data_IF_512844127459
#
_entry.id   IF_512844127459
#
_cell.length_a   1.000
_cell.length_b   1.000
_cell.length_c   1.000
_cell.angle_alpha   90.00
_cell.angle_beta   90.00
_cell.angle_gamma   90.00
#
_symmetry.space_group_name_H-M   'P 1'
#
loop_
_entity.id
_entity.type
_entity.pdbx_description
1 polymer ?
#
# COMPACT_ATOMS: atom_id res chain seq x y z
N UNK A 1 -3.33 -35.35 24.60
CA UNK A 1 -2.56 -35.08 26.11
C UNK A 1 -3.56 -33.49 26.36
N UNK A 2 -4.55 -33.52 27.06
CA UNK A 2 -5.31 -32.62 27.33
C UNK A 2 -4.12 -31.55 27.79
N UNK A 3 -4.24 -30.52 26.71
CA UNK A 3 -3.43 -29.17 27.03
C UNK A 3 -4.63 -28.28 28.41
N UNK A 4 -4.17 -28.54 29.26
CA UNK A 4 -5.04 -27.89 30.93
C UNK A 4 -3.93 -26.78 31.04
N UNK A 5 -4.84 -25.71 30.37
CA UNK A 5 -4.20 -24.21 30.69
C UNK A 5 -3.56 -24.18 32.10
N UNK A 6 -2.79 -23.04 32.31
CA UNK A 6 -2.23 -22.80 33.91
C UNK A 6 -3.75 -22.01 34.42
N UNK A 7 -4.34 -22.37 35.48
CA UNK A 7 -5.14 -21.75 36.48
C UNK A 7 -4.41 -20.22 36.03
N UNK A 8 -3.98 -19.45 36.30
CA UNK A 8 -3.27 -17.79 35.37
C UNK A 8 -3.99 -17.51 34.28
N UNK A 9 -3.70 -18.21 33.49
CA UNK A 9 -4.04 -17.91 31.91
C UNK A 9 -5.67 -18.25 31.96
N UNK A 10 -6.19 -18.83 32.57
CA UNK A 10 -8.18 -18.79 32.78
C UNK A 10 -8.35 -17.87 32.90
N UNK A 11 -7.67 -17.50 34.40
CA UNK A 11 -8.08 -16.28 35.25
C UNK A 11 -8.22 -15.07 34.28
N UNK A 12 -7.29 -14.90 33.41
CA UNK A 12 -6.92 -13.75 32.29
C UNK A 12 -7.88 -13.91 31.42
N UNK A 13 -8.21 -14.49 31.25
CA UNK A 13 -9.14 -14.54 29.75
C UNK A 13 -10.23 -14.55 30.45
N UNK A 14 -10.89 -14.70 31.59
CA UNK A 14 -12.11 -14.80 32.10
C UNK A 14 -12.82 -13.48 32.33
N UNK A 15 -11.55 -12.34 32.95
CA UNK A 15 -11.42 -11.22 32.94
C UNK A 15 -11.32 -10.12 31.47
N UNK A 16 -10.37 -10.74 30.08
CA UNK A 16 -10.85 -10.09 29.54
C UNK A 16 -12.49 -10.14 29.04
N UNK A 17 -12.96 -11.58 28.99
CA UNK A 17 -14.20 -11.77 28.84
C UNK A 17 -15.74 -10.65 29.28
N UNK A 18 -15.48 -10.86 30.91
CA UNK A 18 -16.22 -9.77 31.49
C UNK A 18 -16.36 -8.46 31.05
N UNK A 19 -14.66 -7.89 30.60
CA UNK A 19 -14.76 -6.48 29.97
C UNK A 19 -15.22 -6.25 28.87
N UNK A 20 -15.36 -6.95 27.92
CA UNK A 20 -16.11 -7.72 26.41
C UNK A 20 -17.49 -6.91 26.93
N UNK A 21 -17.90 -8.03 27.60
CA UNK A 21 -19.55 -8.13 27.70
C UNK A 21 -19.90 -7.10 28.28
N UNK A 22 -18.99 -6.33 29.38
CA UNK A 22 -19.48 -5.58 29.77
C UNK A 22 -19.78 -3.94 28.85
N UNK A 23 -18.37 -4.09 27.69
CA UNK A 23 -18.50 -3.27 26.44
C UNK A 23 -19.91 -3.24 25.61
N UNK A 24 -20.08 -4.61 25.01
CA UNK A 24 -21.17 -4.49 24.66
C UNK A 24 -22.25 -4.55 25.25
N UNK A 25 -22.53 -5.16 26.43
CA UNK A 25 -24.19 -4.25 27.00
C UNK A 25 -24.29 -2.88 27.20
N UNK A 26 -23.32 -2.25 26.79
CA UNK A 26 -23.34 -0.97 26.77
C UNK A 26 -23.74 -0.13 25.33
N UNK A 27 -23.36 -0.90 24.26
CA UNK A 27 -23.06 -0.71 22.92
C UNK A 27 -24.55 -1.12 22.35
N UNK A 28 -25.14 -2.19 22.69
CA UNK A 28 -26.00 -3.32 21.91
C UNK A 28 -27.52 -2.87 22.58
N UNK A 29 -28.65 -3.29 22.13
CA UNK A 29 -29.82 -2.80 22.60
C UNK A 29 -30.13 -4.15 23.85
N UNK A 30 -30.39 -3.99 24.67
CA UNK A 30 -30.18 -5.28 25.44
C UNK A 30 -31.43 -6.82 25.25
N UNK A 31 -32.19 -6.39 24.31
CA UNK A 31 -32.60 -7.58 23.99
C UNK A 31 -31.82 -8.55 23.25
N UNK A 32 -31.02 -7.34 22.19
CA UNK A 32 -29.71 -8.05 21.25
C UNK A 32 -29.17 -8.33 21.79
N UNK A 33 -28.78 -7.96 23.17
CA UNK A 33 -27.30 -8.03 24.12
C UNK A 33 -27.42 -9.57 24.61
N UNK A 34 -29.16 -9.76 25.56
CA UNK A 34 -29.85 -10.78 26.26
C UNK A 34 -29.48 -12.26 24.68
N UNK A 35 -29.91 -12.00 24.17
CA UNK A 35 -29.93 -13.50 23.19
C UNK A 35 -28.96 -13.79 22.08
N UNK A 36 -28.06 -12.99 22.06
CA UNK A 36 -26.80 -13.05 21.99
C UNK A 36 -25.51 -13.55 22.41
N UNK A 37 -25.36 -13.19 23.99
CA UNK A 37 -24.31 -13.74 24.45
C UNK A 37 -24.83 -14.43 25.87
N UNK A 38 -25.97 -14.97 25.78
CA UNK A 38 -27.12 -15.95 26.35
C UNK A 38 -26.11 -17.43 26.72
N UNK A 39 -25.23 -17.79 27.71
CA UNK A 39 -24.73 -18.94 26.90
C UNK A 39 -23.59 -19.20 26.64
N UNK A 40 -22.63 -17.90 26.54
CA UNK A 40 -21.65 -17.90 25.95
C UNK A 40 -20.30 -17.86 27.03
N UNK A 41 -19.62 -18.47 26.63
CA UNK A 41 -18.17 -18.27 27.43
C UNK A 41 -16.85 -18.28 26.68
N UNK A 42 -15.72 -17.48 27.24
CA UNK A 42 -14.41 -17.54 26.47
C UNK A 42 -14.15 -18.98 27.06
N UNK A 43 -13.34 -19.67 26.40
CA UNK A 43 -12.67 -20.72 25.98
C UNK A 43 -11.48 -20.69 26.14
N UNK A 44 -10.57 -20.33 25.59
CA UNK A 44 -8.93 -20.20 24.95
C UNK A 44 -8.67 -19.15 23.99
N UNK A 45 -7.29 -18.76 24.27
CA UNK A 45 -7.30 -17.97 23.05
C UNK A 45 -6.49 -18.93 21.91
N UNK A 46 -6.86 -19.12 20.53
CA UNK A 46 -6.22 -20.12 19.70
C UNK A 46 -5.91 -18.73 18.62
N UNK A 47 -4.62 -18.89 17.70
CA UNK A 47 -4.21 -18.52 16.76
C UNK A 47 -4.49 -16.76 16.66
N UNK A 48 -4.67 -15.84 17.93
CA UNK A 48 -5.08 -14.62 18.26
C UNK A 48 -6.77 -14.27 18.17
N UNK A 49 -7.14 -15.10 17.94
CA UNK A 49 -8.58 -15.26 17.93
C UNK A 49 -9.37 -15.65 19.91
N UNK A 50 -10.69 -15.15 20.15
CA UNK A 50 -10.76 -15.22 20.97
C UNK A 50 -10.90 -16.56 21.32
N UNK A 51 -11.77 -17.64 21.29
CA UNK A 51 -12.67 -18.94 21.41
C UNK A 51 -13.87 -18.95 22.01
N UNK A 52 -14.88 -18.46 21.54
CA UNK A 52 -16.26 -18.68 22.58
C UNK A 52 -16.86 -19.91 22.39
N UNK A 53 -17.22 -20.56 23.62
CA UNK A 53 -17.76 -21.60 23.83
C UNK A 53 -19.57 -21.17 23.84
N UNK A 54 -19.99 -21.90 22.64
CA UNK A 54 -21.77 -21.80 23.09
C UNK A 54 -22.03 -23.29 22.75
N UNK A 55 -23.37 -23.16 23.65
CA UNK A 55 -24.28 -23.90 24.01
C UNK A 55 -24.84 -24.96 23.06
N UNK A 56 -25.34 -24.06 22.38
CA UNK A 56 -25.84 -24.79 21.04
C UNK A 56 -25.41 -24.36 19.50
N UNK A 57 -25.79 -24.41 18.83
CA UNK A 57 -26.16 -24.14 17.18
C UNK A 57 -26.30 -22.50 17.07
N UNK A 58 -27.47 -22.82 17.43
CA UNK A 58 -28.53 -21.75 17.07
C UNK A 58 -27.95 -20.47 17.90
N UNK A 59 -27.09 -19.93 19.14
CA UNK A 59 -26.37 -19.78 19.60
C UNK A 59 -25.11 -19.05 19.26
N UNK A 60 -23.90 -20.09 18.66
CA UNK A 60 -23.34 -19.41 17.75
C UNK A 60 -23.63 -19.44 16.43
N UNK A 61 -24.64 -19.44 15.65
CA UNK A 61 -25.31 -18.24 14.46
C UNK A 61 -25.73 -17.36 14.87
N UNK A 62 -26.29 -16.64 16.15
CA UNK A 62 -26.42 -15.93 16.54
C UNK A 62 -24.95 -14.62 16.91
N UNK A 63 -24.39 -15.43 17.16
CA UNK A 63 -22.86 -14.91 17.55
C UNK A 63 -22.36 -13.82 16.16
N UNK A 64 -23.07 -15.24 15.23
CA UNK A 64 -22.30 -14.91 13.63
C UNK A 64 -22.99 -13.96 13.18
N UNK A 65 -23.90 -13.86 13.05
CA UNK A 65 -25.27 -13.22 12.63
C UNK A 65 -24.96 -11.36 12.47
N UNK A 66 -26.33 -10.48 12.65
CA UNK A 66 -25.59 -9.42 12.53
C UNK A 66 -25.15 -8.56 13.67
N UNK A 67 -24.48 -8.61 14.50
CA UNK A 67 -23.49 -8.22 15.20
C UNK A 67 -22.18 -8.66 15.66
N UNK A 68 -21.83 -9.60 14.57
CA UNK A 68 -20.77 -10.27 14.55
C UNK A 68 -19.08 -9.28 14.52
N UNK A 69 -19.64 -8.68 13.54
CA UNK A 69 -18.84 -7.24 13.07
C UNK A 69 -18.59 -6.43 14.42
N UNK A 70 -19.15 -5.79 15.39
CA UNK A 70 -19.52 -5.32 16.28
C UNK A 70 -18.45 -6.04 17.47
N UNK A 71 -19.15 -7.34 17.82
CA UNK A 71 -18.51 -8.30 19.00
C UNK A 71 -16.97 -8.62 18.29
N UNK A 72 -16.27 -8.76 17.06
CA UNK A 72 -15.10 -8.82 16.56
C UNK A 72 -14.88 -7.29 16.76
N UNK A 73 -14.88 -6.05 16.71
CA UNK A 73 -14.23 -5.08 16.90
C UNK A 73 -13.89 -4.77 18.53
N UNK A 74 -15.10 -5.04 19.13
CA UNK A 74 -15.28 -5.03 20.87
C UNK A 74 -13.82 -5.97 21.07
N UNK A 75 -14.06 -7.30 20.46
CA UNK A 75 -12.91 -8.07 21.12
C UNK A 75 -11.89 -7.86 20.80
N UNK A 76 -11.40 -7.35 19.90
CA UNK A 76 -10.39 -6.71 19.11
C UNK A 76 -9.32 -5.75 19.98
N UNK A 77 -10.40 -4.56 20.19
CA UNK A 77 -10.22 -3.47 21.29
C UNK A 77 -10.16 -3.38 22.43
N UNK A 78 -10.61 -5.07 23.23
CA UNK A 78 -10.33 -4.91 24.55
C UNK A 78 -8.91 -6.38 24.54
N UNK A 79 -8.75 -6.73 23.47
CA UNK A 79 -7.93 -7.62 23.87
C UNK A 79 -6.47 -7.63 22.76
N UNK A 80 -6.13 -5.92 22.98
CA UNK A 80 -5.09 -5.28 22.83
C UNK A 80 -3.35 -6.27 23.20
N UNK A 81 -3.80 -6.42 24.40
CA UNK A 81 -2.93 -6.94 25.10
C UNK A 81 -2.26 -8.68 24.93
N UNK A 82 -3.29 -8.79 24.54
CA UNK A 82 -3.09 -10.44 23.93
C UNK A 82 -3.04 -10.57 22.54
N UNK A 83 -3.22 -9.11 21.71
CA UNK A 83 -3.06 -9.13 20.58
C UNK A 83 -4.06 -9.92 19.39
N UNK A 84 -5.33 -9.98 19.98
CA UNK A 84 -6.24 -10.61 19.42
C UNK A 84 -6.66 -10.01 17.85
N UNK A 85 -7.02 -10.55 17.06
CA UNK A 85 -7.38 -9.83 15.96
C UNK A 85 -9.28 -10.37 15.60
N UNK A 86 -9.77 -10.86 16.23
CA UNK A 86 -11.20 -11.42 16.28
C UNK A 86 -11.34 -12.64 17.53
N UNK A 87 -12.78 -13.25 16.77
CA UNK A 87 -12.97 -14.49 17.92
C UNK A 87 -13.55 -15.48 16.72
N UNK A 88 -13.63 -16.66 17.57
CA UNK A 88 -14.36 -18.13 16.59
C UNK A 88 -15.06 -18.75 17.57
N UNK A 89 -16.22 -19.32 17.25
CA UNK A 89 -17.33 -19.94 18.25
C UNK A 89 -16.81 -21.44 18.02
N UNK A 90 -16.99 -22.34 19.00
CA UNK A 90 -17.22 -23.66 19.27
C UNK A 90 -18.44 -23.77 20.23
N UNK A 91 -19.14 -25.31 19.32
CA UNK A 91 -19.80 -26.26 20.35
C UNK A 91 -19.84 -27.50 20.17
N UNK A 92 -19.73 -28.09 21.83
CA UNK A 92 -19.41 -29.14 21.90
C UNK A 92 -20.15 -30.37 20.89
N UNK A 93 -19.80 -31.14 20.83
CA UNK A 93 -20.11 -32.03 19.81
C UNK A 93 -20.83 -31.67 18.59
N UNK A 94 -20.65 -30.41 17.78
CA UNK A 94 -20.83 -29.95 16.49
C UNK A 94 -20.21 -30.53 15.44
N UNK A 95 -20.00 -30.84 14.44
CA UNK A 95 -19.36 -31.22 13.34
C UNK A 95 -19.19 -29.59 12.41
N UNK A 96 -19.77 -28.87 12.55
CA UNK A 96 -19.91 -27.34 11.80
C UNK A 96 -19.08 -26.26 12.80
N UNK A 97 -18.91 -26.42 14.36
CA UNK A 97 -18.20 -25.76 14.96
C UNK A 97 -17.29 -26.33 15.73
N UNK A 98 -16.24 -27.51 15.29
CA UNK A 98 -15.33 -28.29 15.54
C UNK A 98 -14.53 -27.59 16.45
N UNK A 99 -13.61 -27.57 17.35
CA UNK A 99 -12.68 -27.17 18.23
C UNK A 99 -11.40 -27.91 17.28
N UNK A 100 -11.36 -28.74 16.48
CA UNK A 100 -10.27 -29.20 15.67
C UNK A 100 -9.99 -28.18 14.49
N UNK A 101 -11.36 -27.80 13.65
CA UNK A 101 -11.17 -26.96 13.06
C UNK A 101 -10.70 -25.49 13.18
N UNK A 102 -10.91 -25.33 14.39
CA UNK A 102 -10.36 -24.04 14.78
C UNK A 102 -8.80 -23.83 15.08
N UNK A 103 -8.44 -25.15 15.97
CA UNK A 103 -7.14 -25.49 16.02
C UNK A 103 -6.28 -25.77 14.93
N UNK A 104 -6.62 -26.24 13.92
CA UNK A 104 -6.24 -26.45 12.55
C UNK A 104 -6.26 -25.25 11.67
N UNK A 105 -7.25 -24.18 12.03
CA UNK A 105 -6.84 -22.95 11.06
C UNK A 105 -5.29 -22.20 11.23
N UNK A 106 -5.51 -21.89 10.05
CA UNK A 106 -3.64 -20.42 10.17
C UNK A 106 -4.42 -19.40 11.24
N UNK A 107 -3.27 -18.84 11.88
CA UNK A 107 -3.24 -18.12 13.02
C UNK A 107 -3.21 -16.50 12.32
N UNK A 108 -2.40 -16.59 10.94
CA UNK A 108 -2.56 -15.66 9.92
C UNK A 108 -3.63 -15.43 9.01
N UNK A 109 -3.46 -14.17 8.83
CA UNK A 109 -4.39 -13.54 7.70
C UNK A 109 -4.04 -13.68 6.42
N UNK A 110 -5.54 -14.67 6.24
CA UNK A 110 -5.45 -14.67 4.57
C UNK A 110 -5.49 -13.52 3.79
N UNK A 111 -4.30 -13.21 2.36
CA UNK A 111 -4.57 -12.16 2.05
C UNK A 111 -5.63 -12.57 0.97
N UNK A 112 -6.84 -11.78 1.04
CA UNK A 112 -7.43 -11.95 -0.18
C UNK A 112 -6.98 -11.74 -1.70
N UNK A 113 -7.38 -12.64 -2.60
CA UNK A 113 -7.42 -12.72 -3.74
C UNK A 113 -8.50 -11.97 -4.36
N UNK A 114 -7.80 -11.26 -5.32
CA UNK A 114 -9.04 -10.59 -5.93
C UNK A 114 -9.38 -10.85 -6.70
N UNK A 115 -10.59 -11.16 -7.08
CA UNK A 115 -11.89 -11.94 -8.17
C UNK A 115 -11.97 -11.13 -8.93
N UNK A 116 -11.53 -9.97 -9.27
CA UNK A 116 -11.44 -9.45 -10.98
C UNK A 116 -10.17 -9.48 -11.98
N UNK A 117 -8.92 -10.12 -10.98
CA UNK A 117 -8.06 -10.07 -11.74
C UNK A 117 -7.70 -11.45 -12.55
N UNK A 118 -8.52 -11.65 -13.43
CA UNK A 118 -8.28 -12.98 -14.31
C UNK A 118 -7.72 -12.80 -15.59
N UNK A 119 -6.96 -13.75 -15.85
CA UNK A 119 -6.56 -13.86 -17.62
C UNK A 119 -7.55 -13.14 -18.47
N UNK A 120 -9.22 -13.62 -18.01
CA UNK A 120 -9.88 -12.54 -19.07
C UNK A 120 -9.83 -10.95 -19.27
N UNK A 121 -9.41 -10.68 -17.74
CA UNK A 121 -9.48 -9.66 -17.46
C UNK A 121 -8.15 -8.55 -18.17
N UNK A 122 -6.91 -9.81 -17.98
CA UNK A 122 -5.55 -9.20 -18.58
C UNK A 122 -5.58 -8.76 -19.63
N UNK A 123 -5.24 -7.64 -20.32
CA UNK A 123 -4.94 -7.39 -21.73
C UNK A 123 -3.96 -7.72 -22.17
N UNK A 124 -2.89 -8.72 -22.81
CA UNK A 124 -1.94 -9.19 -23.20
C UNK A 124 -1.38 -8.88 -24.34
N UNK A 125 -0.67 -7.75 -24.40
CA UNK A 125 -0.12 -7.40 -25.89
C UNK A 125 1.33 -8.38 -26.25
N UNK A 126 1.91 -7.93 -27.59
CA UNK A 126 3.17 -8.31 -27.85
C UNK A 126 4.28 -8.34 -27.10
N UNK A 127 4.65 -8.07 -26.50
CA UNK A 127 5.42 -7.23 -25.09
C UNK A 127 5.14 -8.24 -23.83
N UNK A 128 3.60 -8.39 -23.55
CA UNK A 128 3.84 -9.76 -22.76
C UNK A 128 3.40 -10.93 -22.62
N UNK A 129 2.80 -11.20 -23.77
CA UNK A 129 2.42 -12.64 -24.43
C UNK A 129 3.26 -13.87 -23.82
N UNK A 130 4.59 -13.49 -23.90
CA UNK A 130 5.41 -14.91 -22.61
C UNK A 130 5.40 -15.18 -21.58
N UNK A 131 4.91 -13.93 -20.88
CA UNK A 131 4.59 -14.25 -19.24
C UNK A 131 2.95 -14.31 -19.10
N UNK A 132 2.28 -13.75 -20.04
CA UNK A 132 1.16 -14.72 -19.75
C UNK A 132 0.89 -16.14 -20.55
N UNK A 133 1.52 -16.16 -21.07
CA UNK A 133 1.37 -17.74 -21.17
C UNK A 133 1.95 -18.67 -20.22
N UNK A 134 3.14 -18.01 -19.69
CA UNK A 134 3.75 -18.87 -19.03
C UNK A 134 3.08 -18.85 -18.00
N UNK A 135 2.59 -17.85 -17.47
CA UNK A 135 1.42 -17.74 -16.17
C UNK A 135 0.11 -18.57 -16.34
N UNK A 136 -0.49 -18.67 -17.33
CA UNK A 136 -1.44 -19.93 -17.79
C UNK A 136 -1.22 -21.11 -17.46
N UNK A 137 0.08 -21.43 -18.34
CA UNK A 137 0.85 -22.99 -18.13
C UNK A 137 0.93 -23.30 -16.88
N UNK A 138 1.18 -22.72 -15.67
CA UNK A 138 1.62 -22.55 -14.43
C UNK A 138 -0.38 -22.65 -14.09
N UNK A 139 -1.01 -22.26 -14.39
CA UNK A 139 -2.37 -22.01 -13.59
C UNK A 139 -2.96 -23.11 -13.96
N UNK A 140 -2.69 -23.82 -15.47
CA UNK A 140 -3.29 -25.09 -15.74
C UNK A 140 -2.89 -26.60 -14.82
N UNK A 141 -1.42 -26.47 -14.57
CA UNK A 141 -0.87 -27.68 -14.28
C UNK A 141 0.70 -27.07 -13.35
N UNK A 142 0.41 -26.67 -12.05
CA UNK A 142 0.68 -26.26 -10.95
C UNK A 142 2.14 -27.57 -10.26
N UNK A 143 2.96 -27.05 -10.79
CA UNK A 143 4.32 -27.58 -9.69
C UNK A 143 5.08 -28.74 -11.25
N UNK A 144 4.46 -28.48 -12.49
CA UNK A 144 4.89 -29.26 -13.47
C UNK A 144 5.84 -28.67 -14.30
N UNK A 145 5.86 -27.69 -14.91
CA UNK A 145 7.15 -26.98 -15.89
C UNK A 145 8.03 -26.15 -15.21
N UNK A 146 6.86 -24.63 -14.95
CA UNK A 146 7.82 -23.65 -14.66
C UNK A 146 7.70 -23.31 -12.80
N UNK A 147 8.97 -24.05 -12.22
CA UNK A 147 9.31 -24.21 -10.89
C UNK A 147 10.30 -23.72 -10.44
N UNK A 148 10.20 -22.67 -9.94
CA UNK A 148 9.31 -21.47 -9.60
C UNK A 148 9.20 -20.65 -11.17
N UNK A 149 7.53 -20.00 -11.08
CA UNK A 149 7.74 -19.38 -11.74
C UNK A 149 8.10 -17.42 -11.41
N UNK A 150 8.66 -17.04 -11.73
CA UNK A 150 9.68 -15.79 -11.20
C UNK A 150 8.84 -14.52 -12.01
N UNK A 151 8.00 -13.93 -11.92
CA UNK A 151 7.46 -12.86 -13.00
C UNK A 151 8.29 -11.39 -12.47
N UNK A 152 8.84 -10.37 -13.13
CA UNK A 152 9.58 -9.04 -12.84
C UNK A 152 9.39 -8.47 -13.75
N UNK A 153 9.37 -6.78 -13.16
CA UNK A 153 9.06 -5.64 -14.30
C UNK A 153 8.91 -4.42 -13.27
N UNK A 154 8.67 -3.30 -13.86
CA UNK A 154 8.63 -2.17 -13.47
C UNK A 154 7.46 -2.21 -12.36
N UNK A 155 7.26 -1.44 -11.55
CA UNK A 155 5.72 -1.10 -10.78
C UNK A 155 4.85 -0.87 -11.52
N UNK A 156 3.72 -1.32 -11.37
CA UNK A 156 2.17 -1.04 -12.20
C UNK A 156 1.92 -1.80 -13.38
N UNK A 157 2.86 -2.70 -14.03
CA UNK A 157 2.90 -2.81 -15.15
C UNK A 157 1.81 -4.62 -15.26
N UNK A 158 1.28 -5.11 -14.01
CA UNK A 158 0.81 -5.82 -13.98
C UNK A 158 0.66 -7.19 -13.46
N UNK A 159 2.10 -7.25 -12.69
CA UNK A 159 2.93 -8.55 -12.35
C UNK A 159 1.58 -9.01 -10.98
N UNK A 160 1.20 -8.58 -10.16
CA UNK A 160 0.08 -8.59 -9.32
C UNK A 160 -1.15 -9.20 -9.83
N UNK A 161 -1.48 -8.56 -10.81
CA UNK A 161 -2.66 -8.90 -12.15
C UNK A 161 -2.50 -10.31 -12.32
N UNK A 162 -1.07 -10.81 -12.67
CA UNK A 162 -0.99 -12.13 -13.63
C UNK A 162 -1.15 -13.00 -12.27
N UNK A 163 -0.34 -12.67 -10.86
CA UNK A 163 0.08 -13.64 -9.77
C UNK A 163 -1.59 -13.93 -9.07
N UNK A 164 -2.73 -12.69 -9.41
CA UNK A 164 -4.30 -13.07 -8.69
C UNK A 164 -4.77 -13.93 -10.25
N UNK A 165 -4.35 -13.76 -11.36
CA UNK A 165 -5.22 -14.37 -12.02
C UNK A 165 -5.06 -15.90 -12.19
N UNK A 166 -3.42 -16.59 -11.77
CA UNK A 166 -3.36 -17.90 -11.66
C UNK A 166 -3.99 -18.51 -10.56
N UNK A 167 -3.99 -17.50 -9.63
CA UNK A 167 -5.20 -18.24 -7.65
C UNK A 167 -6.78 -18.04 -8.54
N UNK A 168 -7.01 -17.44 -9.04
CA UNK A 168 -8.18 -17.51 -9.63
C UNK A 168 -8.79 -18.70 -10.47
N UNK A 169 -7.53 -19.20 -11.68
CA UNK A 169 -7.84 -19.61 -12.29
C UNK A 169 -8.35 -21.37 -11.67
N UNK A 170 -6.94 -21.38 -10.88
CA UNK A 170 -6.44 -22.57 -9.76
C UNK A 170 -8.06 -23.13 -9.40
N UNK A 171 -8.74 -21.67 -8.71
CA UNK A 171 -9.72 -21.87 -7.41
C UNK A 171 -11.44 -22.43 -8.48
N UNK A 172 -11.14 -21.58 -9.55
CA UNK A 172 -12.14 -22.66 -10.77
C UNK A 172 -11.90 -23.70 -10.95
N UNK A 173 -10.89 -23.96 -11.07
CA UNK A 173 -10.64 -25.31 -11.67
C UNK A 173 -9.95 -26.45 -10.90
N UNK A 174 -9.50 -26.39 -10.48
CA UNK A 174 -8.84 -27.08 -9.20
C UNK A 174 -9.21 -26.84 -7.53
N UNK A 175 -10.38 -26.43 -7.11
CA UNK A 175 -10.92 -26.10 -5.86
C UNK A 175 -10.35 -27.45 -4.89
N UNK A 176 -9.45 -27.79 -5.18
CA UNK A 176 -9.19 -28.91 -3.82
C UNK A 176 -7.67 -28.95 -3.49
N UNK A 177 -7.15 -27.67 -4.54
CA UNK A 177 -5.78 -27.13 -4.30
C UNK A 177 -5.73 -26.05 -3.22
N UNK A 178 -4.70 -25.70 -2.82
CA UNK A 178 -4.39 -24.93 -1.45
C UNK A 178 -3.91 -23.97 -1.96
N UNK A 179 -4.07 -22.70 -2.50
CA UNK A 179 -3.42 -21.59 -2.56
C UNK A 179 -3.37 -20.96 -1.91
N UNK A 180 -2.01 -20.49 -1.49
CA UNK A 180 -1.85 -19.40 -0.47
C UNK A 180 -0.81 -18.11 -1.29
N UNK A 181 -1.47 -16.84 -1.40
CA UNK A 181 -1.05 -15.53 -1.73
C UNK A 181 -0.85 -15.23 -0.63
N UNK A 182 0.71 -14.35 -0.59
CA UNK A 182 0.95 -13.11 0.44
C UNK A 182 1.77 -12.35 -0.13
N UNK A 183 2.14 -11.17 0.63
CA UNK A 183 3.31 -10.59 0.28
C UNK A 183 4.44 -10.53 1.05
N UNK A 184 5.64 -10.40 0.70
CA UNK A 184 7.05 -10.62 1.51
C UNK A 184 6.83 -10.14 2.66
N UNK A 185 6.31 -8.96 2.75
CA UNK A 185 6.21 -8.17 4.04
C UNK A 185 5.26 -8.51 5.10
N UNK A 186 4.26 -9.64 4.23
CA UNK A 186 3.64 -9.93 5.21
C UNK A 186 4.44 -11.43 5.83
N UNK A 187 5.23 -12.14 5.03
CA UNK A 187 6.46 -12.91 5.51
C UNK A 187 6.94 -12.97 6.29
N UNK A 188 7.71 -11.26 5.96
CA UNK A 188 8.65 -10.98 6.87
C UNK A 188 7.70 -10.85 8.56
N UNK A 189 6.98 -10.51 8.45
CA UNK A 189 6.00 -10.10 9.40
C UNK A 189 6.07 -11.60 10.40
N UNK A 190 5.31 -11.94 9.63
CA UNK A 190 4.54 -13.25 10.34
C UNK A 190 5.50 -14.19 10.73
N UNK A 191 6.78 -14.27 10.24
CA UNK A 191 8.08 -15.02 10.87
C UNK A 191 8.81 -14.56 11.63
N UNK A 192 8.49 -13.36 12.18
CA UNK A 192 9.11 -12.66 13.36
C UNK A 192 8.40 -12.70 14.19
N UNK A 193 7.23 -12.46 13.83
CA UNK A 193 6.16 -12.51 15.17
C UNK A 193 5.77 -14.14 15.41
N UNK A 194 6.45 -15.25 14.61
CA UNK A 194 6.54 -16.89 15.00
C UNK A 194 7.79 -17.02 15.69
N UNK A 195 9.18 -16.16 15.51
CA UNK A 195 10.03 -15.75 16.59
C UNK A 195 9.56 -15.60 18.19
N UNK A 196 8.90 -14.32 18.04
CA UNK A 196 8.50 -13.77 19.90
C UNK A 196 7.91 -15.10 19.96
N UNK A 197 7.27 -15.62 19.55
CA UNK A 197 5.91 -16.61 19.82
C UNK A 197 6.75 -17.75 20.17
N UNK A 198 7.72 -18.06 20.17
CA UNK A 198 7.77 -19.66 19.74
C UNK A 198 7.16 -20.53 19.49
N UNK A 199 6.16 -20.21 18.44
CA UNK A 199 5.64 -20.80 16.92
C UNK A 199 5.98 -20.67 15.97
N UNK A 200 7.42 -21.52 15.57
CA UNK A 200 7.90 -21.81 14.27
C UNK A 200 7.48 -23.15 13.22
N UNK A 201 6.58 -23.86 14.12
CA UNK A 201 6.35 -24.95 13.45
C UNK A 201 4.97 -24.90 13.19
N UNK A 202 4.14 -23.49 13.42
CA UNK A 202 2.98 -22.65 12.91
C UNK A 202 2.98 -22.38 11.70
N UNK A 203 4.07 -21.44 12.06
CA UNK A 203 4.36 -20.86 10.71
C UNK A 203 4.71 -21.50 9.49
N UNK A 204 5.47 -22.88 9.65
CA UNK A 204 6.39 -23.80 9.07
C UNK A 204 4.98 -24.22 7.86
N UNK A 205 4.05 -24.66 9.16
CA UNK A 205 2.96 -25.39 8.30
C UNK A 205 1.94 -24.53 7.29
N UNK A 206 1.83 -23.20 7.82
CA UNK A 206 1.38 -22.60 7.16
C UNK A 206 1.83 -22.14 5.75
N UNK A 207 2.83 -22.01 5.62
CA UNK A 207 3.63 -21.47 4.55
C UNK A 207 3.94 -23.14 3.98
N UNK A 208 4.63 -24.01 4.34
CA UNK A 208 4.27 -25.36 3.89
C UNK A 208 3.66 -26.40 3.47
N UNK A 209 2.67 -26.30 3.93
CA UNK A 209 1.47 -27.03 3.66
C UNK A 209 0.10 -26.56 3.08
N UNK A 210 1.06 -26.17 1.73
CA UNK A 210 0.13 -25.95 0.58
C UNK A 210 0.36 -26.19 -0.46
N UNK A 211 -0.33 -26.44 -1.81
CA UNK A 211 -0.19 -27.02 -3.23
C UNK A 211 0.57 -25.66 -4.36
N UNK A 212 0.13 -24.57 -3.78
CA UNK A 212 0.83 -23.01 -4.58
C UNK A 212 0.96 -22.10 -3.77
N UNK A 213 2.29 -21.58 -3.22
CA UNK A 213 2.58 -20.92 -2.78
C UNK A 213 2.85 -19.65 -3.60
N UNK A 214 2.02 -18.26 -3.45
CA UNK A 214 2.58 -17.11 -4.17
C UNK A 214 2.91 -16.05 -3.30
N UNK A 215 4.21 -15.07 -3.62
CA UNK A 215 4.80 -14.40 -2.93
C UNK A 215 4.76 -13.00 -3.71
N UNK A 216 4.33 -12.06 -3.76
CA UNK A 216 4.58 -10.53 -4.13
C UNK A 216 5.09 -9.95 -3.69
N UNK A 217 6.51 -9.28 -4.50
CA UNK A 217 7.04 -8.09 -4.01
C UNK A 217 8.59 -8.42 -3.58
N UNK A 218 8.91 -10.00 -3.97
CA UNK A 218 10.34 -10.84 -3.31
C UNK A 218 11.59 -10.12 -2.80
N UNK A 219 11.53 -8.65 -3.37
CA UNK A 219 12.56 -8.18 -3.49
C UNK A 219 12.64 -7.62 -1.98
N UNK A 220 11.53 -7.54 -1.40
CA UNK A 220 11.65 -6.94 0.05
C UNK A 220 12.40 -7.79 0.93
N UNK A 221 13.19 -9.26 0.71
CA UNK A 221 13.69 -10.37 1.57
C UNK A 221 15.56 -9.11 1.53
N UNK A 222 15.57 -8.41 0.36
CA UNK A 222 16.74 -7.60 1.00
C UNK A 222 17.58 -7.56 2.59
N UNK A 223 18.16 -7.25 2.59
CA UNK A 223 18.83 -7.17 3.74
C UNK A 223 18.73 -8.15 5.57
N UNK A 224 17.81 -9.59 4.89
CA UNK A 224 16.73 -10.12 5.57
C UNK A 224 17.40 -11.37 6.33
N UNK A 225 18.95 -11.41 6.51
CA UNK A 225 19.46 -12.70 6.51
C UNK A 225 18.34 -13.46 6.77
N UNK A 226 18.18 -13.90 8.28
CA UNK A 226 17.29 -15.16 8.59
C UNK A 226 16.08 -15.32 8.41
N UNK A 227 15.58 -14.63 7.73
CA UNK A 227 14.44 -14.41 6.90
C UNK A 227 14.25 -14.99 5.38
N UNK A 228 15.35 -14.79 4.67
CA UNK A 228 16.11 -15.21 3.84
C UNK A 228 16.29 -16.90 3.62
N UNK A 229 16.96 -17.35 4.83
CA UNK A 229 17.01 -18.76 5.41
C UNK A 229 15.90 -19.25 5.64
N UNK A 230 14.94 -18.98 6.70
CA UNK A 230 13.88 -19.71 6.46
C UNK A 230 12.72 -20.00 5.48
N UNK A 231 12.98 -18.46 4.04
CA UNK A 231 12.74 -18.71 2.79
C UNK A 231 13.19 -19.83 1.50
N UNK A 232 14.44 -20.27 2.15
CA UNK A 232 15.02 -21.40 1.32
C UNK A 232 14.72 -22.36 1.98
N UNK A 233 14.53 -23.03 2.85
CA UNK A 233 14.46 -24.21 3.67
C UNK A 233 12.69 -23.86 3.28
N UNK A 234 11.83 -23.07 3.29
CA UNK A 234 10.17 -23.42 2.74
C UNK A 234 10.09 -23.74 1.15
N UNK A 235 11.20 -22.68 0.33
CA UNK A 235 11.46 -23.07 -0.94
C UNK A 235 11.47 -24.46 -1.45
N UNK A 236 12.58 -25.19 -0.77
CA UNK A 236 13.34 -26.48 -0.69
C UNK A 236 12.24 -27.44 -0.51
N UNK A 237 11.10 -27.67 0.48
CA UNK A 237 10.82 -27.94 0.63
C UNK A 237 9.22 -28.29 -0.17
N UNK A 238 8.60 -27.01 -0.42
CA UNK A 238 7.48 -26.99 -1.29
C UNK A 238 8.35 -27.93 -3.07
N UNK A 239 8.93 -27.13 -3.55
CA UNK A 239 9.68 -27.94 -4.59
C UNK A 239 9.73 -29.10 -4.56
N UNK A 240 10.46 -29.91 -3.43
CA UNK A 240 10.67 -31.13 -3.00
C UNK A 240 9.28 -32.14 -3.07
N UNK A 241 8.13 -31.33 -3.03
CA UNK A 241 7.12 -32.10 -2.72
C UNK A 241 6.20 -31.91 -4.80
N UNK A 242 7.08 -30.93 -5.41
CA UNK A 242 6.66 -30.74 -6.82
C UNK A 242 5.64 -29.91 -6.65
N UNK A 243 5.42 -28.88 -5.13
CA UNK A 243 4.76 -27.71 -4.83
C UNK A 243 4.51 -26.66 -5.90
N UNK A 244 3.92 -25.54 -6.47
CA UNK A 244 4.20 -24.79 -7.48
C UNK A 244 4.22 -23.39 -6.61
N UNK A 245 5.46 -22.68 -6.74
CA UNK A 245 5.90 -21.64 -6.60
C UNK A 245 5.69 -20.60 -7.69
N UNK A 246 5.03 -19.16 -7.25
CA UNK A 246 5.02 -17.82 -8.13
C UNK A 246 5.72 -16.73 -7.37
N UNK A 247 6.74 -16.15 -7.54
CA UNK A 247 7.32 -15.36 -7.03
C UNK A 247 7.03 -13.61 -8.27
N UNK A 248 7.04 -12.17 -7.18
CA UNK A 248 6.97 -11.40 -7.88
C UNK A 248 8.05 -10.42 -7.68
N UNK A 249 8.52 -9.53 -8.81
CA UNK A 249 10.20 -8.59 -8.19
C UNK A 249 9.79 -7.37 -9.50
N UNK A 250 10.08 -6.17 -8.50
CA UNK A 250 10.46 -5.06 -9.27
C UNK A 250 11.66 -5.00 -10.72
N UNK A 251 12.77 -6.27 -9.66
CA UNK A 251 13.84 -5.99 -10.17
C UNK A 251 14.10 -7.59 -10.65
N UNK A 252 14.84 -8.04 -11.55
CA UNK A 252 15.29 -9.19 -12.14
C UNK A 252 16.81 -9.69 -10.65
N UNK A 253 15.97 -11.40 -10.27
CA UNK A 253 16.64 -11.71 -9.56
C UNK A 253 18.52 -12.07 -9.31
N UNK A 254 19.27 -10.94 -10.37
CA UNK A 254 20.43 -10.40 -10.29
C UNK A 254 20.96 -9.90 -9.35
N UNK A 255 19.49 -8.66 -9.59
CA UNK A 255 20.09 -6.93 -9.99
C UNK A 255 19.09 -6.91 -8.01
N UNK A 256 18.25 -7.93 -7.32
CA UNK A 256 18.67 -7.72 -6.14
C UNK A 256 19.53 -7.92 -5.04
N UNK A 257 19.88 -6.79 -4.39
CA UNK A 257 21.10 -6.38 -3.84
C UNK A 257 20.69 -7.13 -2.14
N UNK A 258 22.18 -7.92 -2.55
CA UNK A 258 21.75 -8.69 -0.61
C UNK A 258 21.16 -10.26 -0.54
N UNK A 259 20.75 -10.44 -1.62
CA UNK A 259 19.92 -12.02 -2.36
C UNK A 259 21.33 -12.49 -2.06
N UNK A 260 20.90 -14.16 -1.01
CA UNK A 260 21.58 -14.84 -0.91
C UNK A 260 21.62 -15.60 -2.19
N UNK A 261 23.20 -16.29 -3.11
CA UNK A 261 23.69 -17.06 -4.06
C UNK A 261 22.76 -17.96 -4.44
N UNK A 262 22.35 -18.87 -3.07
CA UNK A 262 21.55 -20.11 -3.09
C UNK A 262 20.19 -19.80 -3.64
N UNK A 263 19.87 -18.43 -3.14
CA UNK A 263 18.41 -17.81 -3.24
C UNK A 263 17.93 -17.86 -4.89
N UNK A 264 18.89 -16.68 -5.66
CA UNK A 264 19.18 -16.78 -6.68
C UNK A 264 19.34 -17.69 -7.80
N UNK A 265 20.49 -19.12 -7.17
CA UNK A 265 20.34 -20.03 -8.22
C UNK A 265 18.93 -20.58 -8.05
N UNK A 266 18.06 -20.69 -6.89
CA UNK A 266 16.79 -21.97 -7.09
C UNK A 266 16.01 -20.49 -8.13
N UNK A 267 15.90 -19.29 -7.98
CA UNK A 267 14.90 -18.61 -9.13
C UNK A 267 15.31 -18.64 -10.19
N UNK A 268 16.66 -18.89 -10.70
CA UNK A 268 17.23 -19.11 -12.05
C UNK A 268 16.81 -20.48 -12.39
N UNK A 269 16.42 -21.49 -11.60
CA UNK A 269 16.02 -23.04 -12.03
C UNK A 269 14.85 -23.23 -12.81
N UNK A 270 13.98 -22.38 -12.44
CA UNK A 270 12.57 -22.16 -13.01
C UNK A 270 12.34 -21.27 -14.37
N UNK A 271 11.12 -20.94 -14.44
CA UNK A 271 10.76 -19.67 -15.50
C UNK A 271 11.11 -18.18 -14.67
N UNK A 272 11.65 -17.40 -15.41
CA UNK A 272 12.46 -16.06 -15.13
C UNK A 272 11.82 -15.20 -16.42
N UNK A 273 10.13 -15.03 -16.27
CA UNK A 273 9.66 -13.75 -17.29
C UNK A 273 9.20 -12.39 -17.10
N UNK A 274 9.76 -11.35 -17.72
CA UNK A 274 9.95 -10.12 -17.92
C UNK A 274 8.19 -9.74 -18.17
N UNK A 275 7.79 -8.61 -17.50
CA UNK A 275 6.51 -7.47 -17.31
C UNK A 275 7.28 -6.37 -18.06
N UNK A 276 7.28 -6.49 -19.51
CA UNK A 276 7.25 -4.93 -20.10
C UNK A 276 6.48 -4.14 -19.99
N UNK A 277 6.46 -2.96 -20.23
CA UNK A 277 5.32 -1.83 -20.18
C UNK A 277 4.79 -2.01 -21.51
N UNK A 278 3.76 -1.62 -21.24
CA UNK A 278 2.73 -1.62 -22.78
C UNK A 278 3.32 -0.91 -24.02
N UNK A 279 3.07 -1.30 -25.08
CA UNK A 279 3.00 0.16 -26.40
C UNK A 279 1.60 0.84 -26.35
N UNK A 280 1.62 1.89 -27.34
CA UNK A 280 0.60 2.52 -26.97
C UNK A 280 -1.02 1.74 -27.37
N UNK A 281 -0.57 1.07 -28.48
CA UNK A 281 -2.39 -0.01 -28.84
C UNK A 281 -2.61 -0.81 -27.66
N UNK A 282 -1.53 -1.31 -26.95
CA UNK A 282 -2.21 -2.16 -25.69
C UNK A 282 -2.62 -1.22 -24.63
N UNK A 283 -1.82 -0.24 -24.42
CA UNK A 283 -2.39 0.91 -23.21
C UNK A 283 -4.15 1.58 -23.82
N UNK A 284 -4.37 1.27 -25.38
CA UNK A 284 -5.56 2.21 -25.37
C UNK A 284 -6.47 0.64 -25.73
N UNK A 285 -5.83 -0.42 -25.64
CA UNK A 285 -6.79 -1.58 -25.03
C UNK A 285 -7.03 -1.79 -23.87
N UNK A 286 -6.00 -1.69 -22.86
CA UNK A 286 -6.16 -1.48 -21.37
C UNK A 286 -7.28 -0.80 -20.77
N UNK A 287 -6.99 0.54 -21.55
CA UNK A 287 -8.36 1.27 -20.80
C UNK A 287 -9.64 1.04 -21.73
N UNK A 288 -9.82 0.67 -22.92
CA UNK A 288 -11.06 0.26 -23.23
C UNK A 288 -11.51 -0.71 -22.53
N UNK A 289 -11.10 -1.87 -21.81
CA UNK A 289 -11.36 -3.24 -21.18
C UNK A 289 -11.77 -2.55 -20.20
N UNK A 290 -11.09 -1.61 -19.51
CA UNK A 290 -11.37 -1.16 -17.84
C UNK A 290 -12.33 -0.02 -18.06
N UNK A 291 -12.83 0.69 -18.90
CA UNK A 291 -13.64 1.66 -19.04
C UNK A 291 -15.13 0.74 -19.70
N UNK A 292 -14.95 -0.48 -20.48
CA UNK A 292 -16.22 -1.41 -20.16
C UNK A 292 -16.38 -2.13 -18.74
N UNK A 293 -15.33 -3.24 -18.32
CA UNK A 293 -15.85 -3.01 -17.20
C UNK A 293 -16.66 -2.00 -16.27
N UNK A 294 -16.35 -1.02 -15.78
CA UNK A 294 -17.25 0.26 -15.44
C UNK A 294 -18.46 0.62 -16.42
N UNK A 295 -18.58 -0.03 -17.02
CA UNK A 295 -20.06 0.20 -18.25
C UNK A 295 -19.92 1.42 -18.89
N UNK A 296 -18.71 2.02 -18.93
CA UNK A 296 -18.47 3.47 -19.69
C UNK A 296 -18.18 2.92 -21.63
N UNK A 297 -18.45 3.67 -22.58
CA UNK A 297 -17.90 3.82 -23.35
C UNK A 297 -17.15 5.20 -23.74
N UNK A 298 -15.92 4.51 -24.13
CA UNK A 298 -14.96 5.70 -24.69
C UNK A 298 -14.68 6.03 -25.95
N UNK A 299 -14.47 7.76 -26.73
CA UNK A 299 -14.31 7.36 -28.17
C UNK A 299 -12.99 7.59 -28.18
N UNK A 300 -12.30 7.07 -29.66
CA UNK A 300 -10.95 6.32 -29.66
C UNK A 300 -10.32 8.34 -29.49
N UNK A 301 -10.30 9.29 -29.73
CA UNK A 301 -10.18 10.60 -29.57
C UNK A 301 -9.29 10.37 -27.67
N UNK A 302 -10.72 10.02 -26.87
CA UNK A 302 -10.45 10.44 -25.16
C UNK A 302 -9.56 9.31 -25.36
N UNK A 303 -9.46 8.10 -25.73
CA UNK A 303 -8.57 6.86 -25.44
C UNK A 303 -7.03 7.32 -25.45
N UNK A 304 -6.55 7.73 -27.17
CA UNK A 304 -5.24 8.41 -27.03
C UNK A 304 -4.75 9.65 -26.36
N UNK A 305 -6.02 10.74 -26.19
CA UNK A 305 -5.69 11.48 -24.74
C UNK A 305 -5.21 10.93 -23.83
N UNK A 306 -5.95 10.15 -23.18
CA UNK A 306 -5.74 9.56 -21.93
C UNK A 306 -4.36 8.77 -21.98
N UNK A 307 -3.87 8.33 -22.86
CA UNK A 307 -2.72 7.41 -22.95
C UNK A 307 -1.55 8.29 -23.36
N UNK A 308 -2.10 9.42 -23.79
CA UNK A 308 -0.74 10.60 -24.10
C UNK A 308 -0.57 10.74 -23.03
N UNK A 309 0.98 11.04 -23.06
CA UNK A 309 2.17 11.53 -21.81
C UNK A 309 1.74 10.88 -20.10
N UNK A 310 1.25 9.30 -20.33
CA UNK A 310 0.65 8.58 -19.71
C UNK A 310 1.70 7.99 -18.94
N UNK A 311 3.17 8.12 -19.54
CA UNK A 311 4.01 6.86 -19.00
C UNK A 311 4.08 5.88 -19.10
N UNK A 312 4.43 4.81 -18.49
CA UNK A 312 4.48 3.30 -18.59
C UNK A 312 3.71 2.80 -17.66
N UNK A 313 3.38 3.30 -16.61
CA UNK A 313 2.88 2.61 -15.31
C UNK A 313 0.95 2.50 -15.58
N UNK A 314 0.35 1.59 -15.76
CA UNK A 314 -0.76 1.09 -15.42
C UNK A 314 -1.97 1.74 -15.03
N UNK A 315 -1.50 1.76 -13.63
CA UNK A 315 -2.06 2.34 -12.67
C UNK A 315 -2.08 4.19 -12.75
N UNK A 316 -1.09 4.82 -13.47
CA UNK A 316 -1.68 5.90 -13.77
C UNK A 316 -2.39 5.96 -15.04
N UNK A 317 -2.67 4.85 -15.79
CA UNK A 317 -3.41 4.60 -16.79
C UNK A 317 -5.17 4.95 -16.37
N UNK A 318 -5.44 3.90 -15.19
CA UNK A 318 -6.22 3.33 -14.45
C UNK A 318 -6.42 5.00 -13.69
N UNK A 319 -6.01 5.67 -13.14
CA UNK A 319 -5.99 7.14 -12.37
C UNK A 319 -6.82 7.86 -13.22
N UNK A 320 -5.60 7.87 -14.43
CA UNK A 320 -6.47 9.47 -15.61
C UNK A 320 -7.91 8.52 -16.25
N UNK A 321 -8.07 7.12 -16.07
CA UNK A 321 -9.28 7.04 -16.48
C UNK A 321 -10.69 7.47 -15.39
N UNK A 322 -10.52 6.96 -14.04
CA UNK A 322 -11.12 7.17 -13.17
C UNK A 322 -11.28 8.54 -12.82
N UNK A 323 -10.41 9.61 -13.26
CA UNK A 323 -10.56 11.12 -12.73
C UNK A 323 -11.77 11.42 -13.97
N UNK A 324 -11.45 10.74 -15.23
CA UNK A 324 -12.53 11.12 -16.12
C UNK A 324 -13.91 10.92 -15.85
N UNK A 325 -14.13 9.50 -15.52
CA UNK A 325 -15.09 8.68 -14.94
C UNK A 325 -15.90 9.80 -13.73
N UNK A 326 -15.22 10.24 -12.98
CA UNK A 326 -15.68 11.05 -11.77
C UNK A 326 -15.87 12.06 -12.19
N UNK A 327 -15.70 12.70 -13.32
CA UNK A 327 -15.71 14.24 -13.57
C UNK A 327 -17.22 14.15 -14.07
N UNK A 328 -17.47 13.01 -14.80
CA UNK A 328 -18.35 13.09 -15.96
C UNK A 328 -19.90 12.78 -14.79
N UNK A 329 -19.81 11.97 -13.74
CA UNK A 329 -20.69 11.88 -13.19
C UNK A 329 -20.55 13.02 -12.09
N UNK A 330 -19.98 13.73 -11.80
CA UNK A 330 -20.11 15.21 -11.16
C UNK A 330 -20.50 15.86 -11.73
N UNK A 331 -20.44 15.97 -13.22
CA UNK A 331 -21.13 17.03 -14.13
C UNK A 331 -22.32 17.24 -14.72
N UNK A 332 -22.82 15.52 -14.57
CA UNK A 332 -23.26 14.82 -15.23
C UNK A 332 -23.39 14.81 -17.06
N UNK A 333 -22.54 15.04 -17.45
CA UNK A 333 -22.16 15.04 -18.77
C UNK A 333 -21.57 13.79 -19.70
N UNK A 334 -21.52 13.82 -20.85
CA UNK A 334 -21.04 12.09 -21.35
C UNK A 334 -19.49 12.39 -21.15
N UNK A 335 -18.84 11.43 -21.53
CA UNK A 335 -17.23 11.38 -21.17
C UNK A 335 -17.15 12.21 -23.24
N UNK A 336 -16.57 13.10 -23.23
CA UNK A 336 -15.86 13.56 -23.98
C UNK A 336 -14.29 14.18 -24.33
N UNK A 337 -13.88 14.43 -25.53
CA UNK A 337 -12.37 14.78 -25.51
C UNK A 337 -12.28 16.01 -24.59
N UNK A 338 -13.30 17.37 -24.78
CA UNK A 338 -13.33 18.22 -23.92
C UNK A 338 -13.05 17.75 -22.16
N UNK A 339 -14.49 17.40 -21.96
CA UNK A 339 -14.51 16.80 -20.73
C UNK A 339 -13.58 16.37 -19.90
N UNK A 340 -12.33 15.28 -21.01
CA UNK A 340 -11.38 14.46 -20.02
C UNK A 340 -9.76 15.70 -20.17
N UNK A 341 -9.86 16.70 -20.71
CA UNK A 341 -9.22 18.10 -20.58
C UNK A 341 -9.25 18.71 -19.85
N UNK A 342 -10.61 18.77 -19.54
CA UNK A 342 -10.66 19.73 -18.37
C UNK A 342 -10.32 18.56 -16.76
N UNK A 343 -10.89 16.98 -16.67
CA UNK A 343 -10.86 16.50 -15.74
C UNK A 343 -9.37 16.57 -15.56
N UNK A 344 -8.44 16.18 -16.31
CA UNK A 344 -6.86 15.91 -15.66
C UNK A 344 -6.11 17.21 -15.94
N UNK A 345 -6.52 18.94 -16.70
CA UNK A 345 -6.15 19.70 -16.20
C UNK A 345 -6.21 20.47 -14.84
N UNK A 346 -7.56 20.27 -14.83
CA UNK A 346 -7.90 20.69 -13.09
C UNK A 346 -7.58 19.77 -11.91
N UNK A 347 -7.17 18.57 -12.18
CA UNK A 347 -6.43 17.39 -11.76
C UNK A 347 -4.84 18.02 -11.60
N UNK A 348 -4.31 18.08 -12.20
CA UNK A 348 -2.63 18.94 -12.39
C UNK A 348 -2.55 20.34 -11.85
N UNK A 349 -3.67 21.17 -11.63
CA UNK A 349 -4.08 22.26 -11.36
C UNK A 349 -4.13 21.84 -9.50
N UNK A 350 -4.85 20.93 -8.86
CA UNK A 350 -4.82 20.53 -7.95
C UNK A 350 -3.73 20.17 -7.23
N UNK A 351 -2.85 19.57 -8.04
CA UNK A 351 -1.11 18.59 -7.87
C UNK A 351 0.15 19.49 -8.62
N UNK A 352 -0.03 20.50 -8.99
CA UNK A 352 0.75 21.19 -10.14
C UNK A 352 0.46 22.80 -10.39
N UNK A 353 -0.09 23.07 -9.36
CA UNK A 353 0.72 24.50 -9.11
C UNK A 353 1.86 23.96 -8.35
N UNK A 354 2.57 23.43 -9.43
CA UNK A 354 4.39 24.09 -8.99
C UNK A 354 4.62 25.54 -9.49
N UNK A 355 4.23 26.40 -8.62
CA UNK A 355 4.67 28.06 -8.41
C UNK A 355 5.98 27.41 -8.86
N UNK A 356 6.13 28.20 -9.93
CA UNK A 356 7.46 28.22 -10.92
C UNK A 356 7.88 28.97 -10.18
N UNK A 357 8.39 29.41 -9.10
CA UNK A 357 8.76 30.04 -8.03
C UNK A 357 10.43 30.95 -8.65
N UNK A 358 10.19 32.29 -9.16
CA UNK A 358 11.12 33.03 -9.73
C UNK A 358 11.79 33.99 -8.47
N UNK A 359 12.74 34.57 -9.18
CA UNK A 359 13.44 35.45 -8.22
C UNK A 359 12.14 36.68 -7.99
N UNK A 360 11.33 37.03 -9.05
CA UNK A 360 10.94 37.89 -9.29
C UNK A 360 9.17 38.35 -8.33
N UNK A 361 9.04 37.07 -8.10
CA UNK A 361 7.74 36.56 -7.49
C UNK A 361 7.80 36.78 -5.70
N UNK A 362 9.47 36.30 -5.48
CA UNK A 362 9.63 36.60 -4.06
C UNK A 362 10.08 37.55 -3.78
N UNK A 363 10.41 38.58 -4.73
CA UNK A 363 10.84 40.23 -4.39
C UNK A 363 9.31 40.70 -4.14
N UNK A 364 8.06 40.43 -5.30
CA UNK A 364 6.76 40.92 -4.85
C UNK A 364 6.18 40.17 -3.80
N UNK A 365 6.21 38.64 -3.81
CA UNK A 365 5.41 38.56 -2.07
C UNK A 365 6.40 39.64 -0.96
N UNK A 366 7.61 40.06 -0.87
CA UNK A 366 8.55 40.95 -0.34
C UNK A 366 7.84 42.30 -0.02
N UNK A 367 7.85 42.49 -1.46
CA UNK A 367 7.30 43.69 -1.68
C UNK A 367 5.83 44.05 -1.00
N UNK A 368 5.02 43.01 -1.21
CA UNK A 368 3.51 43.00 -0.73
C UNK A 368 3.75 42.96 0.68
N UNK A 369 4.27 42.06 1.65
CA UNK A 369 4.46 41.90 2.80
C UNK A 369 4.60 43.25 3.19
N UNK A 370 5.87 43.83 3.27
CA UNK A 370 6.65 45.11 3.72
C UNK A 370 5.75 46.67 2.82
N UNK A 371 4.73 46.67 2.02
CA UNK A 371 3.98 47.52 2.01
C UNK A 371 5.09 48.57 1.14
N UNK A 372 6.27 47.90 0.21
CA UNK A 372 7.18 48.54 -0.62
C UNK A 372 7.16 48.60 -1.92
N UNK A 373 7.64 49.14 -3.04
CA UNK A 373 7.77 49.04 -4.20
C UNK A 373 8.63 48.36 -4.83
N UNK A 374 9.04 47.45 -5.81
CA UNK A 374 10.05 47.36 -6.24
C UNK A 374 11.08 48.23 -6.64
N UNK A 375 11.06 49.63 -6.42
CA UNK A 375 12.08 50.40 -6.91
C UNK A 375 12.52 50.29 -5.73
N UNK A 376 12.40 50.21 -4.19
CA UNK A 376 12.45 50.46 -3.15
C UNK A 376 13.25 49.17 -2.58
N UNK A 377 12.47 48.04 -3.08
CA UNK A 377 13.55 46.51 -2.60
C UNK A 377 14.92 46.99 -3.80
N UNK A 378 15.23 47.03 -4.64
CA UNK A 378 15.77 46.54 -5.74
C UNK A 378 16.62 47.99 -5.48
N UNK A 379 16.37 48.95 -5.35
CA UNK A 379 16.98 50.42 -5.16
C UNK A 379 18.57 50.45 -4.37
N UNK A 380 19.11 51.53 -4.91
CA UNK A 380 20.21 51.84 -3.96
C UNK A 380 20.36 52.25 -2.12
N UNK A 381 18.44 52.94 -1.95
CA UNK A 381 18.46 53.39 -0.96
C UNK A 381 18.72 52.31 0.35
N UNK A 382 19.15 52.84 1.41
CA UNK A 382 19.69 52.20 2.83
C UNK A 382 19.12 52.68 3.84
N UNK A 383 17.30 52.62 3.61
CA UNK A 383 16.86 52.36 4.40
C UNK A 383 16.33 51.72 5.51
N UNK A 384 16.45 51.11 6.79
CA UNK A 384 16.45 50.29 7.45
C UNK A 384 15.21 49.17 6.76
N UNK A 385 14.39 49.80 6.71
CA UNK A 385 13.08 48.88 6.33
C UNK A 385 13.39 48.26 4.56
N UNK A 386 13.73 48.91 3.97
CA UNK A 386 14.00 48.71 2.46
C UNK A 386 15.87 47.24 2.22
N UNK A 387 16.82 47.98 3.22
CA UNK A 387 17.42 46.81 3.78
C UNK A 387 17.30 45.57 4.09
N UNK A 388 15.95 45.93 5.19
CA UNK A 388 15.58 44.53 5.65
C UNK A 388 14.62 43.97 4.39
N UNK A 389 14.09 44.31 3.77
CA UNK A 389 13.23 43.18 3.16
C UNK A 389 14.71 42.52 2.18
N UNK A 390 14.99 43.97 1.40
CA UNK A 390 16.38 43.57 0.45
C UNK A 390 17.37 42.21 1.43
N UNK A 391 17.41 41.62 2.57
CA UNK A 391 18.32 40.83 3.21
C UNK A 391 16.85 39.31 2.88
N UNK A 392 15.88 39.92 3.55
CA UNK A 392 14.78 38.68 3.15
C UNK A 392 14.78 38.25 1.88
N UNK A 393 14.77 38.97 0.72
CA UNK A 393 14.66 38.43 -0.42
C UNK A 393 15.85 37.78 -0.75
N UNK A 394 17.00 38.26 -0.78
CA UNK A 394 18.24 37.59 -1.03
C UNK A 394 18.24 36.08 -0.36
N UNK A 395 17.94 35.71 0.73
CA UNK A 395 18.06 34.78 1.37
C UNK A 395 17.03 33.64 1.03
N UNK A 396 15.80 34.14 0.62
CA UNK A 396 14.52 33.26 0.45
C UNK A 396 14.51 32.62 -1.31
N UNK A 397 15.60 34.18 -2.04
CA UNK A 397 16.18 33.56 -3.46
C UNK A 397 16.92 32.25 -3.30
N UNK A 398 17.74 32.25 -2.56
CA UNK A 398 18.74 30.97 -2.27
C UNK A 398 18.69 29.91 -1.76
N UNK A 399 17.66 29.89 -0.82
CA UNK A 399 16.95 28.97 -0.38
C UNK A 399 16.38 27.94 -1.42
N UNK A 400 15.15 29.35 -1.97
CA UNK A 400 13.98 28.05 -2.42
C UNK A 400 14.24 27.76 -4.30
N UNK A 401 15.60 28.63 -4.85
CA UNK A 401 15.98 28.96 -6.29
C UNK A 401 17.31 27.97 -6.13
N UNK A 402 18.26 27.84 -5.39
CA UNK A 402 19.36 27.51 -5.84
C UNK A 402 20.31 27.95 -6.92
N UNK A 403 19.61 29.65 -6.96
CA UNK A 403 20.91 30.33 -7.47
C UNK A 403 22.21 31.03 -7.51
N UNK A 404 23.02 30.75 -8.33
CA UNK A 404 24.17 31.52 -7.82
C UNK A 404 24.12 32.99 -7.54
N UNK A 405 25.44 32.81 -6.11
CA UNK A 405 25.35 34.51 -5.73
C UNK A 405 25.32 35.62 -6.21
N UNK A 406 26.16 35.38 -7.54
CA UNK A 406 26.38 36.79 -8.65
C UNK A 406 25.23 36.95 -9.23
N UNK A 407 24.36 35.86 -9.42
CA UNK A 407 23.03 36.44 -10.71
C UNK A 407 22.17 37.02 -9.78
N UNK A 408 21.73 36.34 -8.12
CA UNK A 408 21.16 37.17 -7.00
C UNK A 408 21.12 38.88 -7.12
N UNK A 409 22.71 38.88 -6.95
CA UNK A 409 23.33 40.27 -6.57
C UNK A 409 22.98 41.36 -7.59
N UNK A 410 22.83 40.81 -9.06
CA UNK A 410 22.66 41.55 -10.33
C UNK A 410 21.19 41.65 -10.16
N UNK A 411 19.73 40.82 -9.86
CA UNK A 411 18.40 41.02 -9.76
C UNK A 411 18.30 41.85 -8.65
N UNK A 412 18.86 41.40 -7.56
CA UNK A 412 18.36 42.43 -6.46
C UNK A 412 18.97 44.01 -6.70
N UNK A 413 19.58 44.75 -7.93
CA UNK A 413 20.09 45.82 -8.41
C UNK A 413 21.51 46.39 -8.01
N UNK A 414 22.45 45.36 -8.98
CA UNK A 414 23.73 45.25 -9.48
C UNK A 414 24.71 44.84 -8.24
N UNK A 415 24.48 44.37 -6.54
CA UNK A 415 25.06 44.15 -5.66
C UNK A 415 26.58 42.87 -5.84
N UNK A 416 27.25 43.24 -5.10
CA UNK A 416 28.43 42.09 -4.91
C UNK A 416 28.01 40.79 -4.21
N UNK A 417 28.55 40.14 -4.66
CA UNK A 417 28.25 38.29 -3.98
C UNK A 417 28.19 38.63 -2.70
N UNK A 418 29.20 39.12 -2.17
CA UNK A 418 29.91 39.77 -0.78
C UNK A 418 28.56 39.96 -0.27
N UNK A 419 27.91 40.92 -0.52
CA UNK A 419 26.95 41.56 0.16
C UNK A 419 25.86 40.81 -0.17
N UNK A 420 25.29 39.87 -0.75
CA UNK A 420 24.02 38.53 -0.35
C UNK A 420 24.66 37.70 -0.10
N UNK A 421 26.10 37.06 0.40
CA UNK A 421 26.63 36.37 1.03
C UNK A 421 26.09 36.66 2.95
N UNK A 422 26.73 37.93 3.07
CA UNK A 422 26.43 38.55 3.97
C UNK A 422 24.87 38.63 4.58
N UNK A 423 24.44 38.97 3.77
CA UNK A 423 22.71 39.02 3.83
C UNK A 423 22.17 37.83 4.44
N UNK A 424 22.26 36.63 3.76
CA UNK A 424 21.93 35.37 4.00
C UNK A 424 22.25 35.26 5.14
N UNK A 425 23.54 35.15 5.96
CA UNK A 425 24.12 34.84 7.15
C UNK A 425 23.09 35.63 7.96
N UNK A 426 23.31 36.83 7.93
CA UNK A 426 22.64 37.43 9.13
C UNK A 426 20.96 37.33 9.13
N UNK A 427 20.44 36.72 8.21
CA UNK A 427 18.97 36.56 8.09
C UNK A 427 18.97 35.26 8.66
N UNK A 428 19.58 34.54 8.32
CA UNK A 428 20.17 32.75 9.00
C UNK A 428 20.18 33.09 10.34
N UNK A 429 20.95 34.16 11.00
CA UNK A 429 21.46 34.29 12.64
C UNK A 429 19.96 34.43 12.88
N UNK A 430 19.55 35.74 12.33
CA UNK A 430 18.34 36.02 13.21
C UNK A 430 16.94 35.80 12.94
N UNK A 431 17.02 34.78 12.28
CA UNK A 431 16.35 33.48 12.19
C UNK A 431 15.82 33.17 14.00
N UNK A 432 16.86 32.11 14.19
CA UNK A 432 17.54 31.60 15.42
C UNK A 432 17.40 32.17 16.86
N UNK A 433 17.40 33.63 16.88
CA UNK A 433 18.06 34.76 17.63
C UNK A 433 16.85 35.51 18.07
N UNK A 434 15.74 35.71 17.04
CA UNK A 434 14.30 36.71 17.34
C UNK A 434 13.00 35.90 15.92
N UNK A 435 12.16 35.95 16.94
CA UNK A 435 10.90 34.86 16.94
C UNK A 435 10.03 35.69 15.62
N UNK A 436 10.11 37.27 15.64
CA UNK A 436 9.45 38.14 15.08
C UNK A 436 9.83 37.79 13.27
N UNK A 437 11.21 37.93 13.43
CA UNK A 437 11.86 37.97 11.95
C UNK A 437 11.83 36.72 11.41
N UNK A 438 11.89 35.55 12.22
CA UNK A 438 11.74 34.16 11.70
C UNK A 438 9.80 33.86 11.36
N UNK A 439 9.01 35.05 11.77
CA UNK A 439 7.43 34.41 11.27
C UNK A 439 7.75 35.51 9.94
N UNK A 440 8.13 36.80 9.91
CA UNK A 440 8.12 37.42 8.92
C UNK A 440 8.68 36.73 7.50
N UNK A 441 9.79 36.13 7.46
CA UNK A 441 10.56 34.85 6.53
C UNK A 441 9.69 33.98 6.43
N UNK A 442 8.99 33.22 7.28
CA UNK A 442 8.07 32.30 6.88
C UNK A 442 6.43 32.87 6.51
N UNK A 443 5.98 33.71 6.76
CA UNK A 443 5.05 34.45 6.41
C UNK A 443 5.39 34.89 4.71
N UNK A 444 6.52 35.18 4.50
CA UNK A 444 6.62 35.62 3.38
C UNK A 444 6.97 34.38 2.19
N UNK A 445 7.69 33.40 2.77
CA UNK A 445 7.43 32.08 2.16
C UNK A 445 6.57 31.02 1.94
N UNK A 446 5.51 31.85 2.58
CA UNK A 446 4.17 30.96 2.09
C UNK A 446 3.35 32.01 1.71
N UNK A 447 3.59 33.12 1.82
CA UNK A 447 2.87 33.91 0.34
C UNK A 447 3.47 33.57 -1.47
N UNK A 448 4.79 33.09 -0.95
CA UNK A 448 5.56 32.37 -2.88
C UNK A 448 5.09 31.32 -2.83
N UNK A 449 5.01 30.13 -1.60
CA UNK A 449 4.63 28.84 -2.17
C UNK A 449 2.82 28.79 -2.59
N UNK A 450 2.19 29.80 -1.74
CA UNK A 450 0.73 29.86 -2.05
C UNK A 450 0.21 30.43 -3.25
N UNK A 451 1.22 30.84 -4.23
CA UNK A 451 0.95 32.00 -5.28
C UNK A 451 1.20 30.59 -6.28
#
# INVERSE_FOLDING_TARGET
MENTLIPEEKTQIQQLWERICEKLENVMNPFSFEHTMRGIQALKIINRQLVLQAQTELAANALLGHNAELIKETVVACGVSFGLIGFKVFVEGSDLYSLKDIEESSPYPITPINKNFTFQSFVAGPESKLVYEAAKTVAENPGAIFNPLFIYGESGLGKTHLMHAIANYIAEHSPEKKVLYTTCENFLNEFIDSLAQKSGSRFRNHYRNVDVLMIDDIQFLKDRKGTQEEFFHTFNELTSQNKQIVLTSDKHPKEIATLEERLRTRFAGGMIADVQPPQTETKIAILQRKALDKKYYLDNDVLEFLVKDSGNDVRTLEGRLTKVIFASKLHEEPITLSLAKRALHEAVQETEEEVEITPESVIEAACGYFKLSREDVVGKSRSADFVKARQICAYLILELLSIPLDNIGQILGGRDHTTIMHARDKIAKLITLNNRIAKEVDDIRNIVLKK
#
